data_IF_837407451547
#
_entry.id   IF_837407451547
#
_cell.length_a   1.000
_cell.length_b   1.000
_cell.length_c   1.000
_cell.angle_alpha   90.00
_cell.angle_beta   90.00
_cell.angle_gamma   90.00
#
_symmetry.space_group_name_H-M   'P 1'
#
loop_
_entity.id
_entity.type
_entity.pdbx_description
1 polymer ?
#
# COMPACT_ATOMS: atom_id res chain seq x y z
N UNK A 1 17.18 12.13 24.96
CA UNK A 1 16.39 12.36 24.88
C UNK A 1 16.07 12.81 23.34
N UNK A 2 15.65 11.22 22.33
CA UNK A 2 15.14 11.60 20.73
C UNK A 2 13.88 12.24 20.82
N UNK A 3 13.90 13.38 19.96
CA UNK A 3 12.57 14.57 19.00
C UNK A 3 11.32 13.16 18.98
N UNK A 4 10.12 13.07 19.48
CA UNK A 4 9.22 12.16 18.22
C UNK A 4 9.18 12.68 17.04
N UNK A 5 8.44 11.47 16.59
CA UNK A 5 8.91 11.30 14.91
C UNK A 5 7.53 12.31 14.43
N UNK A 6 7.91 13.21 13.57
CA UNK A 6 6.91 14.53 13.38
C UNK A 6 6.39 14.33 12.08
N UNK A 7 5.17 13.96 11.86
CA UNK A 7 4.49 13.91 10.36
C UNK A 7 4.02 15.01 10.38
N UNK A 8 4.65 15.87 9.88
CA UNK A 8 3.89 17.33 9.54
C UNK A 8 4.58 18.04 8.15
N UNK A 9 5.13 16.82 7.30
CA UNK A 9 5.47 17.75 5.98
C UNK A 9 4.03 18.31 5.49
N UNK A 10 4.86 19.57 4.92
CA UNK A 10 3.46 19.68 3.92
C UNK A 10 3.15 18.84 2.90
N UNK A 11 1.62 18.70 2.28
CA UNK A 11 1.33 17.93 1.47
C UNK A 11 1.61 17.78 0.20
N UNK A 12 1.88 16.83 -0.02
CA UNK A 12 2.73 16.04 -1.78
C UNK A 12 1.76 15.91 -2.56
N UNK A 13 1.87 16.17 -3.87
CA UNK A 13 1.06 15.18 -4.99
C UNK A 13 1.95 14.74 -6.08
N UNK A 14 1.41 13.04 -5.87
CA UNK A 14 2.19 12.19 -6.92
C UNK A 14 0.81 11.22 -7.58
N UNK A 15 1.32 11.20 -9.01
CA UNK A 15 0.57 10.39 -9.87
C UNK A 15 0.75 9.76 -10.38
N UNK A 16 -0.04 8.32 -10.44
CA UNK A 16 0.27 6.87 -10.61
C UNK A 16 -0.93 5.93 -11.19
N UNK A 17 -0.23 5.27 -12.11
CA UNK A 17 -1.32 4.42 -13.38
C UNK A 17 -1.43 3.20 -12.46
N UNK A 18 -1.38 2.48 -11.38
CA UNK A 18 -1.78 2.08 -10.98
C UNK A 18 -1.46 1.97 -9.23
N UNK A 19 -1.76 0.80 -8.20
CA UNK A 19 -2.07 1.17 -7.01
C UNK A 19 -1.91 -0.71 -6.40
N UNK A 20 -0.69 -0.93 -5.74
CA UNK A 20 -0.55 -2.47 -5.10
C UNK A 20 -1.02 -2.30 -3.15
N UNK A 21 -1.54 -2.76 -2.59
CA UNK A 21 -1.72 -2.69 -1.21
C UNK A 21 -1.22 -3.86 -0.86
N UNK A 22 -0.36 -4.10 0.79
CA UNK A 22 -0.47 -4.89 1.39
C UNK A 22 -1.71 -4.78 2.18
N UNK A 23 -2.29 -5.83 3.12
CA UNK A 23 -3.45 -5.94 3.61
C UNK A 23 -2.92 -5.91 4.90
N UNK A 24 -2.68 -6.72 5.76
CA UNK A 24 -2.16 -6.30 7.29
C UNK A 24 -1.52 -5.31 7.59
N UNK A 25 -1.53 -4.43 8.78
CA UNK A 25 -1.18 -2.83 8.88
C UNK A 25 -1.50 -2.39 7.76
N UNK A 26 -2.24 -2.40 6.32
CA UNK A 26 -2.44 -1.32 5.75
C UNK A 26 -3.47 -0.87 5.28
N UNK A 27 -4.60 -1.87 4.74
CA UNK A 27 -5.67 -1.78 4.53
C UNK A 27 -6.65 -2.49 6.01
N UNK A 28 -6.31 -3.36 6.62
CA UNK A 28 -6.61 -4.07 7.85
C UNK A 28 -5.83 -3.54 9.08
N UNK A 29 -5.67 -3.19 10.10
CA UNK A 29 -5.30 -3.38 11.49
C UNK A 29 -5.36 -4.64 12.00
N UNK A 30 -4.74 -5.68 12.28
CA UNK A 30 -4.97 -6.74 13.12
C UNK A 30 -4.79 -6.85 14.24
N UNK A 31 -4.64 -6.15 15.02
CA UNK A 31 -5.28 -5.97 16.66
C UNK A 31 -7.22 -5.49 16.62
N UNK A 32 -7.05 -6.63 16.89
CA UNK A 32 -9.10 -6.41 17.26
C UNK A 32 -9.69 -5.46 18.06
N UNK A 33 -8.55 -4.58 18.78
CA UNK A 33 -9.51 -3.59 18.92
C UNK A 33 -9.84 -2.42 18.68
N UNK A 34 -9.60 -1.82 17.01
CA UNK A 34 -9.75 -0.93 16.13
C UNK A 34 -10.02 -1.06 14.54
N UNK A 35 -11.58 -1.79 14.86
CA UNK A 35 -11.97 -1.71 13.05
C UNK A 35 -12.23 -0.04 13.19
N UNK A 36 -11.18 0.45 12.48
CA UNK A 36 -11.54 1.95 12.06
C UNK A 36 -12.42 2.05 10.50
N UNK A 37 -13.12 2.25 10.50
CA UNK A 37 -14.31 2.63 9.18
C UNK A 37 -13.40 3.46 8.32
N UNK A 38 -12.24 4.18 8.14
CA UNK A 38 -11.78 4.66 7.70
C UNK A 38 -10.66 4.24 6.60
N UNK A 39 -9.84 3.12 6.55
CA UNK A 39 -9.43 2.31 5.33
C UNK A 39 -10.08 2.56 3.90
N UNK A 40 -11.01 2.71 3.70
CA UNK A 40 -12.43 2.27 2.58
C UNK A 40 -12.30 3.46 1.84
N UNK A 41 -11.71 4.76 2.07
CA UNK A 41 -11.65 6.04 1.26
C UNK A 41 -10.87 6.12 0.15
N UNK A 42 -9.89 5.94 0.25
CA UNK A 42 -9.08 5.13 -0.99
C UNK A 42 -9.21 4.59 -1.48
N UNK A 43 -9.75 2.92 -1.30
CA UNK A 43 -9.85 1.98 -2.19
C UNK A 43 -11.40 2.33 -2.93
N UNK A 44 -12.43 2.98 -2.38
CA UNK A 44 -13.16 3.19 -2.17
C UNK A 44 -13.56 4.54 -3.54
N UNK A 45 -12.54 5.27 -3.59
CA UNK A 45 -12.24 6.26 -4.53
C UNK A 45 -11.44 5.85 -6.26
N UNK A 46 -10.54 5.11 -5.57
CA UNK A 46 -9.96 3.94 -7.16
C UNK A 46 -10.83 3.34 -7.70
N UNK A 47 -11.68 2.48 -7.13
CA UNK A 47 -13.18 2.05 -7.57
C UNK A 47 -13.77 2.88 -8.15
N UNK A 48 -14.14 3.77 -7.84
CA UNK A 48 -15.27 4.98 -8.22
C UNK A 48 -14.78 5.81 -9.85
N UNK A 49 -12.90 5.47 -9.46
CA UNK A 49 -12.16 5.92 -10.89
C UNK A 49 -11.83 5.17 -12.08
N UNK A 50 -12.48 3.62 -11.87
CA UNK A 50 -11.69 2.45 -12.69
C UNK A 50 -10.18 2.30 -12.58
N UNK A 51 -9.87 3.07 -11.43
CA UNK A 51 -8.36 2.70 -11.48
C UNK A 51 -7.73 1.34 -11.32
N UNK A 52 -6.49 1.12 -12.04
CA UNK A 52 -5.71 0.07 -11.87
C UNK A 52 -5.33 -0.76 -10.28
N UNK A 53 -5.99 -0.99 -9.49
CA UNK A 53 -5.41 -1.88 -8.07
C UNK A 53 -5.10 -3.22 -7.92
N UNK A 54 -4.94 -3.57 -7.14
CA UNK A 54 -4.45 -5.09 -6.62
C UNK A 54 -4.45 -5.32 -4.97
N UNK A 55 -4.31 -6.23 -4.53
CA UNK A 55 -4.38 -6.53 -3.43
C UNK A 55 -3.21 -7.57 -3.33
N UNK A 56 -1.79 -7.36 -2.45
CA UNK A 56 -0.36 -8.20 -2.42
C UNK A 56 0.37 -8.39 -1.46
N UNK A 57 -0.31 -9.62 -0.88
CA UNK A 57 -0.07 -10.14 0.37
C UNK A 57 0.56 -11.42 0.86
N UNK A 58 1.38 -11.50 1.78
CA UNK A 58 1.87 -13.04 2.62
C UNK A 58 0.67 -13.65 3.23
N UNK A 59 -0.50 -13.15 3.31
CA UNK A 59 -1.91 -13.33 3.70
C UNK A 59 -1.98 -14.77 3.03
N UNK A 60 -2.84 -15.91 3.32
CA UNK A 60 -3.37 -17.03 3.01
C UNK A 60 -4.40 -16.56 2.23
N UNK A 61 -4.89 -17.18 1.55
CA UNK A 61 -6.34 -17.22 0.36
C UNK A 61 -7.39 -17.21 1.27
N UNK A 62 -7.44 -18.31 2.21
CA UNK A 62 -8.67 -18.10 3.41
C UNK A 62 -8.86 -17.07 4.19
N UNK A 63 -7.91 -16.26 4.46
CA UNK A 63 -7.45 -15.52 5.81
C UNK A 63 -7.65 -14.40 5.22
N UNK A 64 -7.21 -13.92 4.02
CA UNK A 64 -8.63 -12.40 3.13
C UNK A 64 -9.66 -12.85 2.98
N UNK A 65 -10.16 -13.68 2.40
CA UNK A 65 -11.31 -14.19 2.08
C UNK A 65 -12.11 -13.88 3.21
N UNK A 66 -11.61 -14.26 4.77
CA UNK A 66 -12.41 -13.82 5.70
C UNK A 66 -12.25 -12.67 6.16
N UNK A 67 -10.96 -11.76 6.43
CA UNK A 67 -11.38 -10.13 6.52
C UNK A 67 -12.14 -9.45 5.75
N UNK A 68 -11.93 -9.88 3.97
CA UNK A 68 -13.08 -8.90 3.08
C UNK A 68 -14.22 -9.67 3.30
N UNK A 69 -14.51 -10.69 3.73
CA UNK A 69 -16.37 -10.85 3.98
C UNK A 69 -16.49 -10.55 5.82
N UNK A 70 -15.65 -10.59 6.45
CA UNK A 70 -16.24 -10.04 7.61
C UNK A 70 -16.46 -8.46 8.13
N UNK A 71 -15.49 -7.51 7.25
CA UNK A 71 -15.30 -6.50 7.23
C UNK A 71 -15.99 -5.68 6.04
N UNK A 72 -16.82 -6.86 5.05
CA UNK A 72 -17.26 -5.78 4.15
C UNK A 72 -16.53 -4.81 3.37
N UNK A 73 -15.31 -5.60 2.87
CA UNK A 73 -14.57 -4.54 2.27
C UNK A 73 -14.49 -5.01 0.32
N UNK A 74 -14.47 -3.95 -0.27
CA UNK A 74 -14.45 -4.03 -1.96
C UNK A 74 -13.18 -5.52 -2.01
N UNK A 75 -14.03 -6.49 -2.72
CA UNK A 75 -13.57 -7.72 -3.46
C UNK A 75 -12.53 -7.22 -4.69
N UNK A 76 -11.03 -7.32 -4.46
CA UNK A 76 -10.19 -6.73 -5.13
C UNK A 76 -10.49 -7.97 -6.62
N UNK A 77 -10.27 -7.00 -8.05
CA UNK A 77 -10.37 -7.90 -9.21
C UNK A 77 -9.47 -8.97 -9.20
N UNK A 78 -7.88 -8.67 -8.97
CA UNK A 78 -6.48 -8.64 -8.96
C UNK A 78 -6.25 -9.10 -7.87
N UNK A 79 -5.89 -10.29 -7.00
CA UNK A 79 -5.23 -11.02 -5.75
C UNK A 79 -3.68 -11.56 -5.92
N UNK A 80 -2.79 -11.57 -4.78
CA UNK A 80 -1.58 -12.09 -4.67
C UNK A 80 -1.87 -12.37 -3.35
N UNK A 81 -1.47 -13.61 -2.81
CA UNK A 81 -1.52 -14.41 -2.08
C UNK A 81 -0.21 -15.32 -1.43
N UNK A 82 -0.09 -15.54 -0.45
CA UNK A 82 1.58 -16.17 -0.21
C UNK A 82 1.58 -17.26 -0.92
N UNK A 83 0.25 -18.14 -1.20
CA UNK A 83 1.03 -19.21 -2.62
C UNK A 83 0.55 -18.83 -3.58
N UNK A 84 0.46 -18.00 -3.75
CA UNK A 84 0.92 -17.30 -5.51
C UNK A 84 2.20 -16.97 -5.75
N UNK A 85 2.91 -17.53 -5.01
CA UNK A 85 4.59 -17.28 -5.29
C UNK A 85 5.36 -18.28 -4.13
N UNK A 86 7.10 -18.56 -4.85
CA UNK A 86 7.82 -19.70 -4.02
C UNK A 86 8.20 -18.91 -2.97
N UNK A 87 8.53 -18.14 -3.25
CA UNK A 87 9.47 -16.91 -2.39
C UNK A 87 8.70 -15.31 -1.98
N UNK A 88 8.23 -15.91 -0.47
CA UNK A 88 7.56 -14.07 0.08
C UNK A 88 8.69 -13.10 0.28
N UNK A 89 7.94 -11.54 0.56
CA UNK A 89 8.64 -10.11 0.73
C UNK A 89 9.61 -11.25 1.89
N UNK A 90 11.54 -10.60 1.65
CA UNK A 90 11.42 -9.24 0.60
C UNK A 90 11.65 -9.78 -0.77
N UNK A 91 11.25 -11.41 -1.47
CA UNK A 91 11.37 -11.37 -2.49
C UNK A 91 10.13 -10.16 -3.32
N UNK A 92 10.45 -9.75 -4.19
CA UNK A 92 9.95 -9.23 -5.09
C UNK A 92 8.50 -9.71 -6.05
N UNK A 93 8.76 -11.15 -5.80
CA UNK A 93 8.23 -11.81 -6.83
C UNK A 93 6.20 -11.01 -6.60
N UNK A 94 6.41 -11.42 -5.39
CA UNK A 94 4.51 -10.94 -5.17
C UNK A 94 4.10 -9.93 -5.67
N UNK A 95 5.13 -8.58 -6.16
CA UNK A 95 4.76 -7.26 -6.62
C UNK A 95 4.80 -7.22 -8.09
N UNK A 96 5.49 -8.01 -8.71
CA UNK A 96 6.15 -8.50 -10.16
C UNK A 96 4.75 -8.92 -10.29
N UNK A 97 4.16 -9.74 -9.85
CA UNK A 97 2.97 -10.53 -10.20
C UNK A 97 1.92 -9.81 -9.99
N UNK A 98 2.17 -8.72 -9.10
CA UNK A 98 0.72 -7.53 -9.30
C UNK A 98 0.75 -6.95 -10.27
N UNK A 99 2.00 -6.61 -10.27
CA UNK A 99 2.49 -5.36 -12.01
C UNK A 99 1.80 -6.26 -12.93
N UNK A 100 1.86 -7.52 -12.90
CA UNK A 100 1.39 -8.35 -14.26
C UNK A 100 0.35 -8.73 -14.23
N UNK A 101 -0.77 -8.73 -13.37
CA UNK A 101 -1.96 -9.14 -13.14
C UNK A 101 -2.65 -7.13 -13.49
N UNK A 102 -2.00 -6.18 -13.32
CA UNK A 102 -2.77 -4.84 -13.52
C UNK A 102 -2.17 -4.56 -15.06
N UNK A 103 -1.12 -5.66 -15.70
CA UNK A 103 -0.71 -5.01 -16.94
C UNK A 103 0.41 -3.55 -16.93
N UNK A 104 0.73 -3.58 -15.67
CA UNK A 104 1.86 -2.29 -15.62
C UNK A 104 3.35 -3.18 -15.22
N UNK A 105 3.77 -4.10 -15.73
CA UNK A 105 5.28 -4.56 -15.63
C UNK A 105 6.00 -3.74 -16.33
N UNK A 106 5.72 -3.33 -17.65
CA UNK A 106 6.71 -2.41 -18.19
C UNK A 106 6.92 -0.81 -17.67
N UNK A 107 5.98 -0.25 -16.87
CA UNK A 107 5.63 0.76 -16.06
C UNK A 107 5.83 1.08 -14.24
N UNK A 108 6.56 -0.08 -13.93
CA UNK A 108 6.64 -0.46 -12.72
C UNK A 108 6.95 0.96 -11.54
N UNK A 109 7.73 1.84 -12.56
CA UNK A 109 7.91 3.35 -11.88
C UNK A 109 6.70 4.03 -11.72
N UNK A 110 5.68 3.65 -12.37
CA UNK A 110 4.53 4.76 -11.86
C UNK A 110 3.63 4.01 -11.61
N UNK A 111 3.97 2.97 -10.88
CA UNK A 111 2.81 2.29 -9.71
C UNK A 111 3.40 2.42 -8.50
N UNK A 112 2.63 2.81 -7.46
CA UNK A 112 2.81 2.81 -5.93
C UNK A 112 2.18 1.40 -4.95
N UNK A 113 3.28 0.68 -4.40
CA UNK A 113 2.81 -0.21 -3.68
C UNK A 113 2.82 1.15 -2.36
N UNK A 114 1.54 0.66 -1.23
CA UNK A 114 1.38 0.86 0.06
C UNK A 114 1.56 -0.17 0.74
N UNK A 115 2.69 -0.30 2.16
CA UNK A 115 3.13 -1.29 2.98
C UNK A 115 3.42 -0.62 4.26
N UNK A 116 3.30 -1.48 5.38
CA UNK A 116 3.74 -1.14 6.69
C UNK A 116 5.39 -1.74 7.18
N UNK A 117 5.54 -2.88 6.16
CA UNK A 117 6.34 -4.02 6.73
C UNK A 117 7.65 -3.88 5.95
N UNK A 118 8.87 -3.54 7.22
CA UNK A 118 9.93 -3.35 5.98
C UNK A 118 10.48 -4.50 4.87
N UNK A 119 10.43 -5.77 4.88
CA UNK A 119 10.35 -6.76 4.26
C UNK A 119 9.41 -6.70 2.55
N UNK A 120 8.33 -5.91 2.86
CA UNK A 120 7.18 -5.75 1.70
C UNK A 120 7.92 -4.25 1.19
N UNK A 121 8.21 -3.53 1.74
CA UNK A 121 8.70 -2.11 1.10
C UNK A 121 10.26 -2.36 0.49
N UNK A 122 10.90 -3.35 0.67
CA UNK A 122 11.94 -3.65 0.48
C UNK A 122 11.61 -4.63 -1.03
N UNK A 123 11.02 -5.49 -0.88
CA UNK A 123 10.33 -5.98 -2.19
C UNK A 123 9.44 -5.35 -3.12
N UNK A 124 9.00 -4.14 -2.82
CA UNK A 124 8.18 -2.89 -3.58
C UNK A 124 9.15 -2.16 -4.34
N UNK A 125 10.35 -1.79 -3.74
CA UNK A 125 11.21 -1.49 -4.21
C UNK A 125 12.45 -2.05 -5.31
N UNK A 126 12.48 -3.33 -4.96
CA UNK A 126 12.89 -4.29 -5.77
C UNK A 126 11.94 -5.15 -7.32
N UNK A 127 10.83 -4.68 -6.59
CA UNK A 127 10.04 -5.05 -7.82
C UNK A 127 10.03 -3.47 -9.06
N UNK A 128 11.04 -2.43 -8.50
CA UNK A 128 11.12 -1.59 -8.93
C UNK A 128 10.29 -0.28 -9.09
N UNK A 129 8.67 -0.50 -8.06
CA UNK A 129 7.49 0.55 -7.66
C UNK A 129 8.30 1.65 -7.31
N UNK A 130 7.32 2.39 -7.15
CA UNK A 130 7.29 3.88 -5.69
C UNK A 130 6.36 3.04 -4.38
N UNK A 131 7.33 3.68 -3.66
CA UNK A 131 6.41 3.23 -2.09
C UNK A 131 5.99 3.81 -1.25
N UNK A 132 4.55 4.14 -0.67
CA UNK A 132 4.59 4.58 0.43
C UNK A 132 4.83 3.57 1.56
N UNK A 133 5.38 4.38 2.47
CA UNK A 133 5.55 2.91 4.21
C UNK A 133 4.88 3.43 4.87
N UNK A 134 4.07 3.03 5.58
CA UNK A 134 2.96 3.03 6.66
C UNK A 134 3.84 2.95 8.46
N UNK A 135 3.40 3.23 8.93
CA UNK A 135 3.74 3.15 10.75
C UNK A 135 2.52 3.04 11.42
N UNK A 136 2.33 1.38 10.87
CA UNK A 136 0.84 1.52 11.77
C UNK A 136 1.37 0.00 12.75
N UNK A 137 2.27 -1.06 12.02
CA UNK A 137 2.44 -1.79 12.67
C UNK A 137 3.99 -2.21 13.55
N UNK A 138 4.89 -1.19 12.42
CA UNK A 138 5.99 -1.28 12.40
C UNK A 138 6.86 -0.21 13.07
N UNK A 139 8.06 -0.31 13.86
CA UNK A 139 8.36 1.36 14.64
C UNK A 139 8.54 2.55 12.86
N UNK A 140 9.03 3.65 13.33
CA UNK A 140 9.29 4.39 11.98
C UNK A 140 11.11 4.10 11.63
N UNK A 141 11.77 3.91 12.61
CA UNK A 141 12.91 3.33 12.51
C UNK A 141 13.51 2.14 11.18
N UNK A 142 12.21 1.40 11.66
CA UNK A 142 12.31 -0.02 11.13
C UNK A 142 12.19 0.48 9.16
N UNK A 143 10.58 1.16 9.28
CA UNK A 143 10.23 1.72 7.95
C UNK A 143 10.72 2.72 7.31
N UNK A 144 11.48 3.13 8.13
CA UNK A 144 12.59 4.40 7.05
C UNK A 144 13.59 3.61 6.63
N UNK A 145 14.31 2.73 7.63
CA UNK A 145 15.55 1.71 6.92
C UNK A 145 15.33 1.42 5.86
N UNK A 146 13.72 0.38 5.40
CA UNK A 146 13.57 0.14 4.56
C UNK A 146 13.57 0.99 3.46
N UNK A 147 13.51 2.00 3.46
CA UNK A 147 13.70 3.26 2.40
C UNK A 147 11.96 3.46 1.10
N UNK A 148 10.88 4.05 1.79
CA UNK A 148 10.21 4.15 1.04
C UNK A 148 10.56 5.26 0.22
N UNK A 149 9.59 5.54 -0.84
CA UNK A 149 9.55 7.00 -1.17
C UNK A 149 8.94 8.02 -0.66
N UNK A 150 8.02 7.90 0.22
CA UNK A 150 7.37 8.20 1.75
C UNK A 150 6.97 7.65 2.79
N UNK A 151 6.95 8.56 3.64
CA UNK A 151 6.68 7.33 5.49
C UNK A 151 5.50 8.46 5.74
N UNK A 152 4.06 7.85 6.08
CA UNK A 152 3.00 8.10 6.43
C UNK A 152 2.75 7.55 7.60
N UNK A 153 1.87 8.04 8.53
CA UNK A 153 1.65 7.43 9.73
C UNK A 153 0.37 6.02 9.11
N UNK A 154 -0.32 6.50 8.42
CA UNK A 154 -1.67 5.41 8.05
C UNK A 154 -2.01 5.84 6.72
N UNK A 155 -2.98 4.85 6.29
CA UNK A 155 -3.66 5.29 4.87
C UNK A 155 -4.20 6.65 4.89
N UNK A 156 -5.22 6.99 6.06
CA UNK A 156 -6.00 8.67 5.92
C UNK A 156 -4.52 9.97 5.61
N UNK A 157 -3.44 9.61 5.82
CA UNK A 157 -2.15 10.26 5.15
C UNK A 157 -2.64 10.67 3.51
N UNK A 158 -3.31 9.89 3.02
CA UNK A 158 -3.19 9.31 1.39
C UNK A 158 -4.79 9.48 0.50
N UNK A 159 -4.61 10.63 -0.26
CA UNK A 159 -6.22 10.64 -0.39
C UNK A 159 -5.77 10.92 -2.10
N UNK A 160 -7.32 10.74 -2.90
CA UNK A 160 -7.21 11.00 -4.03
C UNK A 160 -7.71 12.39 -4.17
N UNK A 161 -7.20 12.96 -5.34
CA UNK A 161 -7.28 14.57 -5.64
C UNK A 161 -7.92 14.69 -6.95
N UNK A 162 -7.47 13.42 -7.94
CA UNK A 162 -8.49 13.50 -9.69
C UNK A 162 -7.43 12.34 -10.10
N UNK A 163 -7.88 12.43 -11.45
CA UNK A 163 -7.42 11.63 -12.18
C UNK A 163 -7.46 12.60 -13.62
N UNK A 164 -6.11 11.96 -14.43
CA UNK A 164 -5.72 12.71 -15.72
C UNK A 164 -5.34 11.88 -16.08
N UNK A 165 -4.43 11.37 -17.86
CA UNK A 165 -4.77 10.64 -18.76
C UNK A 165 -4.74 9.48 -18.16
N UNK A 166 -5.54 8.60 -17.76
CA UNK A 166 -5.30 7.40 -17.13
C UNK A 166 -4.56 7.44 -15.72
N UNK A 167 -4.07 8.12 -15.18
CA UNK A 167 -3.39 8.10 -13.93
C UNK A 167 -3.96 8.84 -12.56
N UNK A 168 -4.12 8.37 -11.41
CA UNK A 168 -4.73 8.63 -10.44
C UNK A 168 -3.59 9.72 -10.01
N UNK A 169 -4.32 11.04 -9.31
CA UNK A 169 -3.26 11.71 -8.62
C UNK A 169 -3.88 11.41 -7.47
N UNK A 170 -2.95 11.03 -6.11
CA UNK A 170 -3.14 11.44 -4.90
C UNK A 170 -2.16 12.35 -3.88
N UNK A 171 -3.03 13.22 -2.98
CA UNK A 171 -2.52 13.73 -2.18
C UNK A 171 -1.87 13.07 -0.79
N UNK A 172 -0.48 13.16 -0.66
CA UNK A 172 0.26 12.74 0.37
C UNK A 172 0.53 13.79 1.55
N UNK A 173 -0.09 13.57 2.65
CA UNK A 173 -0.42 14.31 3.61
C UNK A 173 0.64 13.72 5.03
N UNK A 174 1.03 14.72 5.58
CA UNK A 174 1.09 14.56 6.96
C UNK A 174 2.89 13.48 7.04
N UNK A 175 3.37 13.68 5.92
CA UNK A 175 4.54 12.75 5.76
C UNK A 175 5.74 13.21 6.89
N UNK A 176 6.32 12.27 7.22
CA UNK A 176 7.41 12.22 8.16
C UNK A 176 8.69 12.96 7.73
N UNK A 177 8.57 13.99 8.29
CA UNK A 177 10.21 14.92 8.32
C UNK A 177 11.17 14.17 8.85
N UNK A 178 11.87 13.51 7.64
CA UNK A 178 13.44 12.88 7.93
C UNK A 178 14.47 13.88 8.04
#
# INVERSE_FOLDING_TARGET
>A
MGSQPSFTQPPQRASFSGFLFDMDGTIIDSTAAIVKHWHRSLIDSLIALSAPWAIVTSGTEPLVSGWLSRLSLAVPRHLVTAESVADGKPDPACYRMGLDKLNLAHRAGDVVVLEDAPAGIEAGKAAGCKVIGLVTSHTVDQVVAAGPDWVVKDLESVRVVGQHDGRVTVEISNALRL
#
